data_IF_789491712634
#
_entry.id   IF_789491712634
#
_cell.length_a   1.000
_cell.length_b   1.000
_cell.length_c   1.000
_cell.angle_alpha   90.00
_cell.angle_beta   90.00
_cell.angle_gamma   90.00
#
_symmetry.space_group_name_H-M   'P 1'
#
loop_
_entity.id
_entity.type
_entity.pdbx_description
1 polymer ?
#
# COMPACT_ATOMS: atom_id res chain seq x y z
N UNK A 1 -23.67 -3.18 -20.79
CA UNK A 1 -23.21 -1.71 -19.84
C UNK A 1 -22.80 -2.24 -17.82
N UNK A 2 -21.89 -3.00 -17.79
CA UNK A 2 -21.34 -3.57 -17.19
C UNK A 2 -20.68 -2.63 -15.85
N UNK A 3 -21.71 -2.18 -14.54
CA UNK A 3 -21.97 -1.25 -13.80
C UNK A 3 -20.69 -1.94 -12.98
N UNK A 4 -19.06 -0.85 -12.93
CA UNK A 4 -18.00 -1.41 -12.09
C UNK A 4 -18.63 -1.27 -10.85
N UNK A 5 -19.65 -2.04 -10.52
CA UNK A 5 -19.33 -2.48 -8.68
C UNK A 5 -18.28 -1.35 -7.82
N UNK A 6 -19.25 -0.15 -6.99
CA UNK A 6 -18.44 1.05 -6.49
C UNK A 6 -18.99 -0.35 -4.76
N UNK A 7 -17.75 -1.63 -4.83
CA UNK A 7 -18.03 -1.76 -3.80
C UNK A 7 -16.46 -1.31 -2.95
N UNK A 8 -16.71 -0.51 -1.83
CA UNK A 8 -15.49 -0.06 -0.84
C UNK A 8 -14.54 -1.33 -0.91
N UNK A 9 -13.08 -0.59 -1.03
CA UNK A 9 -12.11 -1.44 -0.68
C UNK A 9 -12.02 -2.06 0.81
N UNK A 10 -12.16 -3.37 0.24
CA UNK A 10 -11.58 -4.01 1.71
C UNK A 10 -10.37 -3.91 2.21
N UNK A 11 -10.33 -3.63 3.06
CA UNK A 11 -8.51 -3.30 3.75
C UNK A 11 -8.39 -3.86 4.50
N UNK A 12 -7.76 -5.09 4.79
CA UNK A 12 -7.23 -5.74 6.34
C UNK A 12 -6.05 -5.17 6.40
N UNK A 13 -6.14 -4.33 7.66
CA UNK A 13 -5.45 -3.85 8.38
C UNK A 13 -4.76 -4.14 9.36
N UNK A 14 -5.12 -5.55 9.65
CA UNK A 14 -4.82 -6.54 10.56
C UNK A 14 -3.63 -7.15 10.03
N UNK A 15 -3.25 -7.16 8.81
CA UNK A 15 -1.87 -8.07 8.24
C UNK A 15 -1.36 -6.89 7.45
N UNK A 16 -1.68 -5.68 6.71
CA UNK A 16 -1.53 -4.99 5.65
C UNK A 16 -1.36 -3.46 6.32
N UNK A 17 0.09 -3.08 5.79
CA UNK A 17 -0.41 -1.44 5.71
C UNK A 17 -0.43 -0.80 4.48
N UNK A 18 -1.53 0.53 4.49
CA UNK A 18 -1.62 0.88 3.22
C UNK A 18 -1.39 2.39 2.84
N UNK A 19 -1.00 2.78 2.08
CA UNK A 19 -0.61 3.96 1.54
C UNK A 19 -1.95 4.32 0.44
N UNK A 20 -2.27 5.77 0.60
CA UNK A 20 -2.91 6.68 -0.70
C UNK A 20 -1.31 7.17 -1.39
N UNK A 21 -1.57 6.81 -2.90
CA UNK A 21 -1.07 7.62 -3.62
C UNK A 21 -1.27 8.83 -4.57
N UNK A 22 -1.33 10.09 -4.42
CA UNK A 22 -2.17 11.09 -5.11
C UNK A 22 -0.88 10.86 -6.50
N UNK A 23 -1.56 11.08 -7.95
CA UNK A 23 -0.33 11.02 -8.98
C UNK A 23 -1.27 12.40 -9.88
N UNK A 24 -0.05 12.33 -10.88
CA UNK A 24 -0.55 13.56 -11.74
C UNK A 24 -1.94 13.06 -12.88
N UNK A 25 -2.04 11.85 -12.90
CA UNK A 25 -2.98 10.59 -13.78
C UNK A 25 -3.73 9.61 -13.25
N UNK A 26 -5.17 9.22 -13.82
CA UNK A 26 -5.39 8.12 -13.31
C UNK A 26 -5.42 6.67 -13.60
N UNK A 27 -3.69 7.19 -14.05
CA UNK A 27 -3.26 5.44 -14.66
C UNK A 27 -2.68 5.39 -13.39
N UNK A 28 -3.00 3.73 -12.87
CA UNK A 28 -1.72 3.08 -11.69
C UNK A 28 -0.23 3.60 -12.03
N UNK A 29 -0.03 3.85 -10.80
CA UNK A 29 1.67 3.96 -10.97
C UNK A 29 2.04 2.72 -10.87
N UNK A 30 3.72 2.36 -11.84
CA UNK A 30 4.39 1.18 -11.63
C UNK A 30 5.12 0.90 -10.29
N UNK A 31 4.73 0.26 -9.48
CA UNK A 31 4.96 -0.32 -8.38
C UNK A 31 6.51 -0.85 -8.30
N UNK A 32 7.08 0.03 -7.61
CA UNK A 32 9.03 -0.63 -7.08
C UNK A 32 9.02 -1.72 -6.24
N UNK A 33 10.05 -2.57 -6.52
CA UNK A 33 9.93 -3.78 -6.11
C UNK A 33 10.91 -3.17 -4.57
N UNK A 34 10.33 -3.71 -3.46
CA UNK A 34 10.85 -4.04 -2.23
C UNK A 34 12.16 -4.39 -2.10
N UNK A 35 13.23 -4.00 -1.43
CA UNK A 35 14.48 -5.11 -1.31
C UNK A 35 14.35 -5.93 -0.26
N UNK A 36 14.08 -7.64 -0.60
CA UNK A 36 14.33 -8.43 0.39
C UNK A 36 15.23 -8.19 1.30
N UNK A 37 14.83 -7.59 2.55
CA UNK A 37 15.59 -7.88 3.71
C UNK A 37 16.16 -9.56 4.16
N UNK A 38 17.69 -9.37 4.21
CA UNK A 38 18.07 -11.08 4.45
C UNK A 38 17.41 -11.92 5.65
N UNK A 39 16.94 -10.75 6.35
CA UNK A 39 16.24 -11.19 7.91
C UNK A 39 14.59 -11.69 8.16
N UNK A 40 14.28 -11.82 6.63
CA UNK A 40 12.88 -11.99 6.40
C UNK A 40 12.67 -13.61 6.51
N UNK A 41 12.46 -14.06 7.44
CA UNK A 41 12.67 -15.72 7.20
C UNK A 41 11.28 -16.34 6.46
N UNK A 42 10.08 -15.69 5.61
CA UNK A 42 9.23 -15.72 5.20
C UNK A 42 9.89 -15.75 3.58
N UNK A 43 9.16 -17.21 2.86
CA UNK A 43 10.19 -16.83 1.61
C UNK A 43 9.49 -16.00 0.47
N UNK A 44 8.96 -14.97 1.06
CA UNK A 44 8.52 -13.82 -0.20
C UNK A 44 8.92 -12.36 0.40
N UNK A 45 9.38 -12.19 0.96
CA UNK A 45 9.71 -10.69 2.04
C UNK A 45 8.38 -9.64 2.28
N UNK A 46 8.79 -8.40 2.95
CA UNK A 46 7.58 -7.33 2.17
C UNK A 46 7.51 -7.15 0.78
N UNK A 47 6.04 -6.72 0.25
CA UNK A 47 6.14 -6.30 -0.94
C UNK A 47 4.78 -5.70 -1.08
N UNK A 48 5.24 -4.54 -1.88
CA UNK A 48 4.11 -3.60 -2.40
C UNK A 48 2.92 -4.27 -3.62
N UNK A 49 1.47 -4.24 -2.83
CA UNK A 49 1.01 -4.66 -3.86
C UNK A 49 -0.27 -3.32 -4.40
N UNK A 50 -0.67 -3.24 -5.72
CA UNK A 50 -1.79 -2.40 -6.05
C UNK A 50 -3.07 -2.83 -5.44
N UNK A 51 -3.77 -1.99 -4.63
CA UNK A 51 -5.17 -2.38 -3.72
C UNK A 51 -6.60 -1.54 -5.12
N UNK A 52 -6.34 -0.35 -5.71
CA UNK A 52 -7.40 0.07 -6.42
C UNK A 52 -7.05 1.44 -6.96
N UNK A 53 -7.79 2.25 -7.03
CA UNK A 53 -8.30 3.75 -7.27
C UNK A 53 -8.99 4.08 -5.89
N UNK A 54 -9.04 5.16 -5.59
CA UNK A 54 -9.53 5.90 -4.11
C UNK A 54 -10.75 6.97 -5.11
N UNK A 55 -11.92 6.20 -5.30
CA UNK A 55 -13.16 6.64 -6.24
C UNK A 55 -13.20 6.29 -7.63
N UNK A 56 -14.29 6.70 -8.12
CA UNK A 56 -14.79 6.13 -9.53
C UNK A 56 -13.77 6.36 -11.04
N UNK A 57 -13.76 4.51 -10.64
CA UNK A 57 -12.50 4.43 -12.47
C UNK A 57 -11.38 5.05 -12.70
N UNK A 58 -11.46 5.32 -14.36
CA UNK A 58 -10.34 6.31 -14.96
C UNK A 58 -10.15 7.13 -14.15
N UNK A 59 -10.63 7.97 -13.21
CA UNK A 59 -10.80 9.39 -12.92
C UNK A 59 -10.00 9.75 -11.87
N UNK A 60 -9.66 8.82 -10.91
CA UNK A 60 -9.24 8.77 -9.85
C UNK A 60 -7.58 9.24 -9.30
N UNK A 61 -7.13 10.55 -9.64
CA UNK A 61 -6.13 10.75 -9.52
C UNK A 61 -5.36 10.01 -8.28
N UNK A 62 -5.89 9.48 -7.19
CA UNK A 62 -5.89 9.09 -6.27
C UNK A 62 -5.85 7.22 -5.93
N UNK A 63 -4.64 6.78 -5.61
CA UNK A 63 -3.89 4.88 -5.59
C UNK A 63 -4.13 4.20 -4.02
N UNK A 64 -4.54 3.40 -4.13
CA UNK A 64 -4.47 2.85 -2.69
C UNK A 64 -3.02 1.67 -3.17
N UNK A 65 -2.48 1.62 -2.01
CA UNK A 65 -1.22 0.58 -2.10
C UNK A 65 -1.08 -0.16 -1.00
N UNK A 66 -1.40 -1.66 -0.86
CA UNK A 66 -0.92 -2.43 0.34
C UNK A 66 0.67 -2.60 0.65
N UNK A 67 1.13 -2.27 1.55
CA UNK A 67 2.51 -3.30 2.09
C UNK A 67 2.13 -4.56 3.16
N UNK A 68 2.35 -5.75 2.16
CA UNK A 68 2.12 -6.96 2.17
C UNK A 68 3.51 -7.97 2.67
N UNK A 69 3.42 -8.96 3.62
CA UNK A 69 4.30 -10.02 3.97
C UNK A 69 5.52 -9.69 4.94
N UNK A 70 4.98 -8.35 5.99
CA UNK A 70 5.22 -8.07 7.18
C UNK A 70 4.78 -9.17 7.90
N UNK A 71 4.93 -10.11 8.83
CA UNK A 71 5.00 -11.47 9.51
C UNK A 71 4.14 -10.78 11.20
N UNK A 72 3.39 -11.14 11.14
CA UNK A 72 2.68 -11.14 12.72
C UNK A 72 3.77 -11.71 13.44
N UNK A 73 4.31 -10.90 14.64
CA UNK A 73 5.45 -10.62 15.58
C UNK A 73 6.75 -10.49 14.53
N UNK A 74 6.86 -9.84 13.72
CA UNK A 74 8.02 -9.33 13.69
C UNK A 74 8.65 -8.28 14.45
N UNK A 75 9.74 -7.95 14.86
CA UNK A 75 10.07 -6.75 15.49
C UNK A 75 9.13 -6.15 15.08
N UNK A 76 8.89 -4.67 15.76
CA UNK A 76 8.44 -3.49 15.67
C UNK A 76 9.43 -2.45 14.62
N UNK A 77 10.68 -2.66 14.94
CA UNK A 77 12.03 -2.16 14.75
C UNK A 77 11.79 -2.39 12.91
N UNK A 78 12.03 -3.65 12.45
CA UNK A 78 11.99 -4.32 10.99
C UNK A 78 10.38 -4.16 10.24
N UNK A 79 9.40 -3.80 11.03
CA UNK A 79 8.43 -3.28 10.49
C UNK A 79 7.81 -1.84 9.98
N UNK A 80 8.86 -0.99 11.02
CA UNK A 80 8.94 0.38 10.71
C UNK A 80 10.06 0.17 9.97
N UNK A 81 10.95 -0.03 9.47
CA UNK A 81 12.24 -0.06 8.47
C UNK A 81 11.09 -0.13 7.12
N UNK A 82 10.80 -1.53 7.28
CA UNK A 82 10.26 -1.47 5.89
C UNK A 82 9.00 -1.13 5.55
N UNK A 83 7.76 -0.45 6.19
CA UNK A 83 7.15 0.73 5.93
C UNK A 83 7.80 2.08 5.26
N UNK A 84 8.59 2.18 6.04
CA UNK A 84 9.39 3.21 5.93
C UNK A 84 10.18 3.81 4.03
N UNK A 85 10.81 2.28 4.25
CA UNK A 85 11.57 1.71 2.95
C UNK A 85 10.38 2.03 1.86
N UNK A 86 9.13 1.14 2.11
CA UNK A 86 8.25 1.31 0.77
C UNK A 86 7.68 2.70 0.59
N UNK A 87 7.19 3.40 1.88
CA UNK A 87 7.49 5.15 1.63
C UNK A 87 7.95 5.56 0.62
N UNK A 88 9.44 5.79 1.11
CA UNK A 88 10.60 5.94 -0.10
C UNK A 88 10.31 6.00 -1.13
N UNK A 89 10.37 4.73 -1.64
CA UNK A 89 10.45 3.86 -2.93
C UNK A 89 8.97 4.64 -3.67
N UNK A 90 7.71 4.49 -3.25
CA UNK A 90 7.02 4.65 -3.21
C UNK A 90 6.79 6.64 -4.13
N UNK A 91 7.23 7.77 -3.15
CA UNK A 91 7.67 8.74 -3.47
C UNK A 91 8.45 8.75 -5.00
N UNK A 92 9.31 8.21 -5.27
CA UNK A 92 10.05 7.73 -6.39
C UNK A 92 9.77 7.36 -7.46
N UNK A 93 8.76 7.27 -7.59
CA UNK A 93 7.80 6.52 -8.75
C UNK A 93 7.33 7.51 -9.12
N UNK A 94 7.87 7.50 -10.42
CA UNK A 94 7.40 8.79 -11.81
C UNK A 94 6.19 9.01 -11.60
N UNK A 95 5.63 10.60 -11.32
CA UNK A 95 3.86 10.92 -11.66
C UNK A 95 3.30 10.54 -10.11
N UNK A 96 4.30 10.05 -8.89
CA UNK A 96 3.21 10.43 -7.49
C UNK A 96 3.72 11.89 -7.13
N UNK A 97 2.97 12.54 -6.82
CA UNK A 97 2.95 13.64 -6.00
C UNK A 97 2.58 13.52 -4.49
N UNK A 98 1.97 12.84 -4.13
CA UNK A 98 2.04 12.93 -2.42
C UNK A 98 1.42 11.24 -2.29
N UNK A 99 2.35 10.77 -0.98
CA UNK A 99 2.45 9.60 -0.37
C UNK A 99 1.78 9.64 0.63
N UNK A 100 0.77 8.94 1.46
CA UNK A 100 0.51 8.67 2.67
C UNK A 100 0.05 7.80 3.24
N UNK A 101 0.39 7.56 4.51
CA UNK A 101 -0.23 5.97 5.11
C UNK A 101 -1.25 6.17 5.33
N UNK A 102 -2.34 5.16 5.06
CA UNK A 102 -4.02 5.10 5.97
C UNK A 102 -3.43 4.75 6.95
N UNK A 103 -3.96 5.66 7.86
CA UNK A 103 -4.48 5.29 9.53
C UNK A 103 -5.96 4.34 8.99
N UNK A 104 -5.82 3.15 9.56
CA UNK A 104 -6.23 2.29 10.24
C UNK A 104 -7.73 3.19 10.64
N UNK A 105 -8.97 2.91 10.58
CA UNK A 105 -10.21 3.86 10.39
C UNK A 105 -10.62 3.57 11.52
N UNK A 106 -10.47 2.78 12.49
CA UNK A 106 -10.96 2.37 13.72
C UNK A 106 -9.91 0.90 14.41
N UNK A 107 -8.95 0.88 14.92
CA UNK A 107 -8.67 0.04 16.10
C UNK A 107 -9.64 0.15 17.20
N UNK A 108 -10.93 -0.53 17.14
CA UNK A 108 -11.71 -0.47 17.78
C UNK A 108 -11.22 -1.72 19.06
N UNK A 109 -11.01 -0.53 20.25
CA UNK A 109 -10.46 -1.37 21.32
C UNK A 109 -11.42 -2.54 21.57
N UNK A 110 -10.73 -3.39 21.56
CA UNK A 110 -11.04 -4.37 22.59
C UNK A 110 -10.94 -5.02 23.46
#
# INVERSE_FOLDING_TARGET
MSGTSNKPLQLDYARNTYFTLSTASAIPPTLPTLPSPDSFAISSGPRLEYVGPVGPGSMADEHVVAVEGIATGTSEVTEIEAVEEAKRLLKAVQGVKRVEMMQPTMRSKR
#
